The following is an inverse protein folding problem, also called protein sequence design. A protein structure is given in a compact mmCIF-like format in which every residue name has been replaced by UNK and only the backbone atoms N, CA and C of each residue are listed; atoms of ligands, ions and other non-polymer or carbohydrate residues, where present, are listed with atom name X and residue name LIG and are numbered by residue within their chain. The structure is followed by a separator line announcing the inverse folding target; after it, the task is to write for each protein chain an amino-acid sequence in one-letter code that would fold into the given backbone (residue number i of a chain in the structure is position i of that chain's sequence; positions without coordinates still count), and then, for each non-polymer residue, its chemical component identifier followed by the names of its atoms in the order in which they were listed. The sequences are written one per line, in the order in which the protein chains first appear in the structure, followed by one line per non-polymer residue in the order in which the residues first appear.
data_IF_424499159745
#
_entry.id   IF_424499159745
#
_cell.length_a   1.000
_cell.length_b   1.000
_cell.length_c   1.000
_cell.angle_alpha   90.00
_cell.angle_beta   90.00
_cell.angle_gamma   90.00
#
_symmetry.space_group_name_H-M   'P 1'
#
loop_
_entity.id
_entity.type
_entity.pdbx_description
1 polymer ?
#
# COMPACT_ATOMS: atom_id res chain seq x y z
N UNK A 1 -2.59 -6.75 -15.97
CA UNK A 1 -2.88 -7.31 -14.45
C UNK A 1 -1.87 -6.77 -13.45
N UNK A 2 -1.01 -6.65 -13.44
CA UNK A 2 0.09 -6.28 -12.58
C UNK A 2 -0.10 -5.33 -12.00
N UNK A 3 -0.97 -3.99 -12.56
CA UNK A 3 -1.58 -2.35 -11.59
C UNK A 3 -2.43 -2.75 -11.17
N UNK A 4 -3.44 -3.49 -11.45
CA UNK A 4 -4.74 -4.29 -10.52
C UNK A 4 -4.27 -5.14 -9.15
N UNK A 5 -3.30 -5.39 -9.53
CA UNK A 5 -2.61 -6.81 -7.87
C UNK A 5 -1.88 -5.72 -7.04
N UNK A 6 -1.32 -4.92 -7.63
CA UNK A 6 -0.85 -3.49 -6.23
C UNK A 6 -1.67 -3.10 -5.52
N UNK A 7 -2.73 -2.43 -6.38
CA UNK A 7 -3.86 -1.87 -6.03
C UNK A 7 -5.12 -2.92 -4.71
N UNK A 8 -5.09 -4.13 -5.93
CA UNK A 8 -5.72 -5.59 -4.57
C UNK A 8 -5.27 -5.00 -3.45
N UNK A 9 -3.71 -5.41 -3.47
CA UNK A 9 -2.87 -5.55 -2.02
C UNK A 9 -2.94 -4.29 -1.16
N UNK A 10 -2.74 -3.32 -1.30
CA UNK A 10 -3.42 -1.97 -0.96
C UNK A 10 -4.62 -2.16 -0.07
N UNK A 11 -5.53 -2.47 -1.10
CA UNK A 11 -7.31 -2.94 -0.37
C UNK A 11 -6.92 -4.02 0.51
N UNK A 12 -6.22 -4.90 0.47
CA UNK A 12 -6.00 -5.56 1.98
C UNK A 12 -6.06 -5.18 2.89
N UNK A 13 -4.59 -4.57 2.88
CA UNK A 13 -3.47 -4.03 3.63
C UNK A 13 -4.77 -3.03 4.45
N UNK A 14 -5.95 -2.12 3.90
CA UNK A 14 -6.45 -1.19 4.44
C UNK A 14 -7.40 -2.21 5.23
N UNK A 15 -7.93 -3.11 4.98
CA UNK A 15 -8.94 -4.50 5.68
C UNK A 15 -7.93 -4.84 6.62
N UNK A 16 -6.73 -5.07 6.37
CA UNK A 16 -5.96 -5.63 7.65
C UNK A 16 -5.72 -4.98 8.75
N UNK A 17 -5.35 -3.46 8.71
CA UNK A 17 -5.71 -2.29 9.48
C UNK A 17 -6.72 -2.32 10.19
N UNK A 18 -7.78 -2.28 9.37
CA UNK A 18 -9.31 -2.33 10.25
C UNK A 18 -9.25 -3.07 11.45
N UNK A 19 -9.08 -4.36 10.42
CA UNK A 19 -8.74 -6.02 11.91
C UNK A 19 -7.94 -5.48 12.87
N UNK A 20 -6.79 -5.05 12.74
CA UNK A 20 -5.69 -4.86 13.32
C UNK A 20 -6.23 -3.76 14.98
N UNK A 21 -6.85 -2.68 14.16
CA UNK A 21 -8.01 -1.73 15.46
C UNK A 21 -8.71 -2.43 16.41
N UNK A 22 -9.46 -2.93 15.47
CA UNK A 22 -11.01 -3.87 16.41
C UNK A 22 -10.40 -5.05 16.60
N UNK A 23 -9.05 -5.61 16.85
CA UNK A 23 -8.62 -7.07 17.03
C UNK A 23 -9.30 -7.63 18.25
N UNK A 24 -9.07 -6.69 19.61
CA UNK A 24 -9.38 -6.70 21.30
C UNK A 24 -11.09 -6.76 21.14
N UNK A 25 -11.51 -6.30 20.19
CA UNK A 25 -13.19 -6.51 20.61
C UNK A 25 -14.05 -7.55 19.66
N UNK A 26 -13.17 -7.30 18.40
CA UNK A 26 -13.32 -8.47 17.58
C UNK A 26 -13.16 -10.40 18.31
N UNK A 27 -11.67 -9.94 18.71
CA UNK A 27 -11.80 -11.43 20.19
C UNK A 27 -12.70 -11.75 20.92
N UNK A 28 -12.98 -10.80 21.91
CA UNK A 28 -14.24 -10.93 22.73
C UNK A 28 -15.70 -11.43 22.58
N UNK A 29 -15.60 -10.65 21.51
CA UNK A 29 -16.96 -11.46 20.79
C UNK A 29 -16.90 -12.30 19.96
N UNK A 30 -16.08 -13.31 19.74
CA UNK A 30 -15.83 -14.67 19.19
C UNK A 30 -15.59 -13.93 17.50
N UNK A 31 -15.21 -13.09 17.36
CA UNK A 31 -15.34 -12.76 15.67
C UNK A 31 -13.73 -13.28 15.48
N UNK A 32 -13.62 -14.51 14.11
CA UNK A 32 -12.42 -15.04 14.03
C UNK A 32 -12.25 -13.84 12.54
N UNK A 33 -11.18 -13.19 12.52
CA UNK A 33 -10.63 -12.78 11.33
C UNK A 33 -9.13 -13.10 11.33
N UNK A 34 -8.75 -12.79 10.29
CA UNK A 34 -7.15 -13.25 10.03
C UNK A 34 -6.38 -12.65 11.19
N UNK A 35 -6.61 -11.35 11.55
CA UNK A 35 -5.90 -10.62 12.60
C UNK A 35 -5.83 -11.56 13.75
N UNK A 36 -7.29 -11.85 13.96
CA UNK A 36 -7.03 -12.88 15.47
C UNK A 36 -6.90 -13.89 15.62
N UNK A 37 -6.63 -14.47 14.44
CA UNK A 37 -6.17 -16.08 14.29
C UNK A 37 -4.10 -15.88 14.50
N UNK A 38 -3.92 -14.47 13.47
CA UNK A 38 -2.26 -14.35 13.61
C UNK A 38 -2.12 -13.60 14.76
N UNK A 39 -2.46 -12.94 15.87
CA UNK A 39 -2.52 -12.03 17.02
C UNK A 39 -1.67 -10.55 16.13
N UNK A 40 -2.05 -9.54 17.44
CA UNK A 40 -1.30 -8.27 16.90
C UNK A 40 0.00 -8.07 16.29
N UNK A 41 1.11 -8.50 16.51
CA UNK A 41 2.13 -8.41 16.05
C UNK A 41 2.46 -9.30 14.92
N UNK A 42 1.90 -10.54 14.58
CA UNK A 42 2.76 -11.13 13.42
C UNK A 42 1.26 -10.58 12.08
N UNK A 43 0.03 -10.19 12.43
CA UNK A 43 -0.49 -9.23 12.20
C UNK A 43 -0.01 -8.04 11.21
N UNK A 44 0.62 -7.23 12.48
CA UNK A 44 1.35 -5.83 12.01
C UNK A 44 2.40 -5.89 10.90
N UNK A 45 3.57 -7.05 11.35
CA UNK A 45 4.25 -7.38 9.85
C UNK A 45 3.65 -7.94 8.94
N UNK A 46 2.90 -8.55 9.06
CA UNK A 46 1.96 -9.03 7.99
C UNK A 46 1.53 -8.35 7.08
N UNK A 47 0.64 -6.70 7.44
CA UNK A 47 0.04 -5.58 6.27
C UNK A 47 1.69 -4.79 6.21
N UNK A 48 2.49 -4.94 7.20
CA UNK A 48 3.37 -3.96 6.09
C UNK A 48 4.21 -4.62 5.45
N UNK A 49 4.52 -5.70 5.20
CA UNK A 49 5.11 -6.40 4.12
C UNK A 49 3.74 -6.42 3.00
N UNK A 50 2.50 -6.66 2.74
CA UNK A 50 1.75 -6.71 1.83
C UNK A 50 2.10 -5.30 1.16
N UNK A 51 2.42 -4.16 2.09
CA UNK A 51 2.29 -2.41 1.56
C UNK A 51 3.68 -2.69 0.95
N UNK A 52 4.62 -3.38 1.14
CA UNK A 52 5.95 -3.45 0.72
C UNK A 52 5.65 -3.90 -0.83
N UNK A 53 5.53 -5.43 -0.92
CA UNK A 53 5.12 -5.95 -2.07
C UNK A 53 4.15 -5.18 -3.04
N UNK A 54 3.04 -4.60 -2.55
CA UNK A 54 2.18 -3.47 -3.43
C UNK A 54 3.01 -2.35 -4.02
N UNK A 55 4.23 -1.40 -3.24
CA UNK A 55 5.45 -0.31 -3.73
C UNK A 55 5.58 -1.24 -4.71
N UNK A 56 6.44 -2.11 -4.11
CA UNK A 56 7.71 -3.25 -5.50
C UNK A 56 6.88 -3.32 -6.83
N UNK A 57 5.71 -4.14 -6.53
CA UNK A 57 4.92 -3.96 -7.91
C UNK A 57 4.57 -2.89 -8.38
N UNK A 58 4.02 -1.50 -8.00
CA UNK A 58 3.88 -0.09 -8.85
C UNK A 58 5.48 0.19 -9.07
N UNK A 59 6.35 0.11 -8.24
CA UNK A 59 7.55 0.31 -8.55
C UNK A 59 8.04 -0.09 -10.16
N UNK A 60 7.73 -1.30 -9.90
CA UNK A 60 8.17 -2.47 -11.02
C UNK A 60 6.98 -1.70 -12.25
N UNK A 61 6.31 -1.55 -12.51
CA UNK A 61 5.16 -1.22 -13.34
C UNK A 61 5.64 0.64 -13.87
N UNK A 62 6.04 0.66 -12.94
CA UNK A 62 6.41 1.90 -13.25
C UNK A 62 7.65 2.41 -14.08
N UNK A 63 9.16 1.78 -13.82
CA UNK A 63 10.14 1.27 -14.04
C UNK A 63 9.70 1.28 -16.15
N UNK A 64 9.24 0.28 -15.98
CA UNK A 64 9.12 -0.78 -17.17
C UNK A 64 8.31 0.42 -18.07
N UNK A 65 7.05 0.56 -17.48
CA UNK A 65 6.47 2.03 -18.69
C UNK A 65 7.70 3.33 -19.00
N UNK A 66 8.09 3.37 -18.24
CA UNK A 66 9.54 4.20 -18.18
C UNK A 66 10.25 4.18 -18.70
N UNK A 67 10.87 2.62 -19.36
CA UNK A 67 12.00 2.46 -20.45
C UNK A 67 10.94 2.49 -21.43
N UNK A 68 9.67 2.45 -21.88
CA UNK A 68 9.34 2.34 -23.06
C UNK A 68 8.48 3.45 -23.57
N UNK A 69 8.00 4.72 -23.12
CA UNK A 69 7.89 6.25 -23.12
C UNK A 69 8.93 7.00 -23.14
N UNK A 70 10.33 6.16 -23.51
CA UNK A 70 11.61 7.21 -23.10
C UNK A 70 12.01 8.43 -23.14
N UNK A 71 10.82 9.37 -24.22
CA UNK A 71 10.52 10.56 -24.15
C UNK A 71 9.65 11.56 -23.58
N UNK A 72 8.62 10.93 -22.95
CA UNK A 72 7.41 11.49 -22.45
C UNK A 72 7.19 11.58 -20.86
N UNK A 73 8.02 10.55 -20.28
CA UNK A 73 8.12 11.50 -18.95
C UNK A 73 9.69 11.90 -18.53
N UNK A 74 9.83 13.70 -18.08
CA UNK A 74 10.94 14.43 -17.22
C UNK A 74 11.23 13.34 -16.29
N UNK A 75 12.83 13.11 -16.54
CA UNK A 75 13.27 12.26 -15.46
C UNK A 75 12.94 12.93 -13.38
N UNK A 76 12.74 14.35 -13.67
CA UNK A 76 12.42 15.02 -12.16
C UNK A 76 10.81 14.61 -11.90
N UNK A 77 10.05 14.68 -12.80
CA UNK A 77 8.74 14.08 -12.71
C UNK A 77 8.49 12.53 -12.25
N UNK A 78 9.33 11.46 -12.59
CA UNK A 78 9.66 10.26 -12.12
C UNK A 78 10.43 10.02 -11.09
N UNK A 79 11.33 11.27 -10.69
CA UNK A 79 11.70 11.13 -9.08
C UNK A 79 10.86 11.23 -7.95
N UNK A 80 9.92 12.55 -8.60
CA UNK A 80 9.34 12.92 -7.48
C UNK A 80 8.08 11.92 -7.24
N UNK A 81 7.46 11.06 -8.24
CA UNK A 81 6.63 10.07 -8.12
C UNK A 81 6.77 8.73 -6.96
N UNK A 82 8.39 8.43 -7.49
CA UNK A 82 9.01 7.65 -6.96
C UNK A 82 9.12 8.00 -5.35
N UNK A 83 9.49 9.29 -4.57
CA UNK A 83 9.57 9.47 -3.70
C UNK A 83 8.45 9.88 -2.99
N UNK A 84 6.96 10.04 -3.51
CA UNK A 84 5.87 10.47 -2.92
C UNK A 84 5.61 8.73 -2.62
N UNK A 85 5.52 7.81 -3.67
CA UNK A 85 5.18 6.82 -2.93
C UNK A 85 6.13 5.99 -1.74
N UNK A 86 7.23 6.30 -1.94
CA UNK A 86 8.30 5.86 -0.44
C UNK A 86 7.48 7.06 0.70
N UNK A 87 7.18 7.89 0.55
CA UNK A 87 6.87 9.25 1.66
C UNK A 87 5.72 8.11 2.41
N UNK A 88 4.57 7.82 1.18
CA UNK A 88 3.30 7.57 1.87
C UNK A 88 3.11 6.35 2.22
N UNK A 89 4.71 5.15 1.76
CA UNK A 89 4.27 3.54 2.27
C UNK A 89 5.61 3.93 3.61
N UNK A 90 6.26 4.74 4.02
CA UNK A 90 6.91 4.79 5.33
C UNK A 90 5.91 5.57 6.33
N UNK A 91 5.19 6.51 5.93
CA UNK A 91 4.31 7.02 6.65
C UNK A 91 3.22 6.17 7.32
N UNK A 92 2.41 5.60 6.51
CA UNK A 92 1.19 4.24 6.86
C UNK A 92 2.30 2.81 7.13
N UNK A 93 3.12 2.66 6.91
CA UNK A 93 4.22 1.37 7.31
C UNK A 93 4.82 2.00 9.17
N UNK A 94 5.24 3.27 9.56
CA UNK A 94 5.34 3.94 11.09
C UNK A 94 3.78 3.89 12.03
N UNK A 95 2.95 4.67 10.87
CA UNK A 95 1.55 4.59 11.68
C UNK A 95 1.08 3.07 12.13
N UNK A 96 1.07 2.06 11.27
CA UNK A 96 0.54 0.59 11.92
C UNK A 96 1.60 0.55 13.19
N UNK A 97 3.01 0.64 12.96
CA UNK A 97 3.96 -0.06 13.77
C UNK A 97 3.67 0.50 15.16
N UNK A 98 3.83 2.05 15.17
CA UNK A 98 3.06 2.59 16.29
C UNK A 98 2.03 2.60 16.71
N UNK A 99 0.91 0.92 16.16
CA UNK A 99 -0.22 1.19 16.77
C UNK A 99 -1.73 2.25 16.44
N UNK A 100 -1.17 3.20 15.88
CA UNK A 100 -2.03 4.59 15.62
C UNK A 100 -3.13 4.47 14.38
N UNK A 101 -3.54 3.64 14.69
CA UNK A 101 -4.09 2.99 13.52
C UNK A 101 -5.22 3.72 12.58
N UNK A 102 -5.98 4.62 13.60
CA UNK A 102 -6.47 6.12 13.24
C UNK A 102 -5.73 6.94 11.61
N UNK A 103 -4.63 6.89 12.04
CA UNK A 103 -3.99 7.81 11.01
C UNK A 103 -3.75 6.65 9.84
N UNK A 104 -3.21 5.32 10.52
CA UNK A 104 -2.53 4.50 9.23
C UNK A 104 -3.53 4.46 8.11
N UNK A 105 -5.04 4.34 8.47
CA UNK A 105 -6.34 3.84 7.46
C UNK A 105 -5.81 5.62 6.50
N UNK A 106 -5.84 6.35 6.20
CA UNK A 106 -6.18 7.53 5.50
C UNK A 106 -4.71 7.42 4.63
N UNK A 107 -3.94 7.29 5.67
CA UNK A 107 -2.55 7.11 4.81
C UNK A 107 -2.29 6.12 3.87
N UNK A 108 -3.10 4.71 4.24
CA UNK A 108 -3.38 3.75 2.88
C UNK A 108 -4.16 3.89 2.22
N UNK A 109 -4.90 4.57 2.64
CA UNK A 109 -6.04 5.28 1.01
C UNK A 109 -5.31 6.08 0.16
N UNK A 110 -4.68 6.96 0.81
CA UNK A 110 -3.60 8.01 0.09
C UNK A 110 -2.35 7.13 -0.56
N UNK A 111 -2.34 6.48 -0.14
CA UNK A 111 -1.13 5.02 -0.94
C UNK A 111 -2.26 4.31 -1.89
N UNK A 112 -3.27 4.01 -1.91
CA UNK A 112 -4.38 3.15 -2.78
C UNK A 112 -4.37 4.18 -3.99
N UNK A 113 -4.19 5.88 -3.94
CA UNK A 113 -5.08 6.62 -4.50
C UNK A 113 -3.50 6.87 -5.40
N UNK A 114 -2.39 6.36 -4.84
CA UNK A 114 -0.98 7.07 -5.67
C UNK A 114 -0.80 5.91 -6.41
N UNK A 115 -1.19 4.89 -6.25
CA UNK A 115 -0.74 3.24 -6.68
C UNK A 115 -1.90 3.52 -8.25
N UNK A 116 -2.79 3.62 -8.07
CA UNK A 116 -3.92 4.16 -8.93
C UNK A 116 -3.60 4.85 -9.85
N UNK A 117 -3.28 6.37 -9.51
CA UNK A 117 -2.70 7.21 -10.45
C UNK A 117 -1.22 6.82 -11.46
N UNK A 118 -0.30 6.47 -10.59
CA UNK A 118 0.86 5.84 -11.41
C UNK A 118 0.27 4.32 -12.03
N UNK A 119 -0.86 3.58 -12.19
CA UNK A 119 -0.98 2.99 -13.25
C UNK A 119 -2.06 3.73 -14.37
N UNK A 120 -2.49 4.74 -14.19
CA UNK A 120 -3.22 5.17 -15.30
C UNK A 120 -2.44 5.78 -15.66
N UNK A 121 -1.54 6.67 -15.24
CA UNK A 121 -0.18 7.82 -15.97
C UNK A 121 0.47 6.75 -17.22
N UNK A 122 0.82 5.15 -16.37
CA UNK A 122 1.85 4.54 -16.74
C UNK A 122 0.82 3.80 -18.45
N UNK A 123 -0.14 3.68 -18.24
CA UNK A 123 -1.06 3.37 -19.23
C UNK A 123 -1.33 4.10 -20.38
N UNK A 124 -1.36 5.50 -20.19
CA UNK A 124 -1.58 6.27 -20.76
C UNK A 124 -0.55 6.98 -21.46
N UNK A 125 0.74 6.67 -21.69
CA UNK A 125 1.90 7.02 -21.87
C UNK A 125 2.78 5.14 -22.62
N UNK A 126 2.02 4.67 -22.29
CA UNK A 126 2.32 3.14 -23.10
C UNK A 126 1.72 3.19 -24.57
#
# INVERSE_FOLDING_TARGET
LLGGSAAGLVAVAVLCVNNLRDIESDSNHGKHTWMTAMGRQNGTVFTIAILIISALIALRHLLQSSIYAANSIPLIALIAIIAILCAAQIAASYAIARKTYRKALPLCSLDSLTVAAIFVLSTMLA
#
